data_IF_379300969708
#
_entry.id   IF_379300969708
#
_cell.length_a   1.000
_cell.length_b   1.000
_cell.length_c   1.000
_cell.angle_alpha   90.00
_cell.angle_beta   90.00
_cell.angle_gamma   90.00
#
_symmetry.space_group_name_H-M   'P 1'
#
loop_
_entity.id
_entity.type
_entity.pdbx_description
1 polymer ?
#
# COMPACT_ATOMS: atom_id res chain seq x y z
N UNK A 1 9.24 -17.39 -7.13
CA UNK A 1 9.71 -18.63 -5.80
C UNK A 1 9.66 -17.87 -4.36
N UNK A 2 10.75 -16.98 -4.49
CA UNK A 2 11.14 -16.40 -3.25
C UNK A 2 9.99 -16.24 -1.77
N UNK A 3 9.41 -15.51 -2.58
CA UNK A 3 8.04 -14.98 -1.62
C UNK A 3 6.88 -16.02 -0.59
N UNK A 4 7.01 -17.23 -2.07
CA UNK A 4 6.19 -18.57 -1.73
C UNK A 4 7.18 -19.16 -0.54
N UNK A 5 8.62 -19.31 -0.49
CA UNK A 5 9.28 -19.92 0.15
C UNK A 5 9.11 -19.74 1.48
N UNK A 6 9.17 -18.01 1.50
CA UNK A 6 9.22 -17.12 3.13
C UNK A 6 7.75 -17.99 3.77
N UNK A 7 6.59 -17.28 2.57
CA UNK A 7 5.30 -17.68 3.29
C UNK A 7 4.96 -19.06 3.79
N UNK A 8 5.74 -20.35 3.01
CA UNK A 8 5.93 -21.57 3.48
C UNK A 8 6.90 -21.54 4.92
N UNK A 9 7.38 -20.89 5.44
CA UNK A 9 8.46 -21.19 6.47
C UNK A 9 8.18 -20.39 7.71
N UNK A 10 7.42 -19.00 7.41
CA UNK A 10 6.29 -18.45 8.41
C UNK A 10 5.59 -19.60 9.42
N UNK A 11 5.82 -19.62 10.58
CA UNK A 11 4.65 -20.28 11.37
C UNK A 11 3.93 -19.03 12.00
N UNK A 12 2.63 -19.36 12.37
CA UNK A 12 1.43 -18.30 12.75
C UNK A 12 1.38 -17.39 12.37
N UNK A 13 1.47 -16.77 11.44
CA UNK A 13 1.54 -14.93 10.98
C UNK A 13 0.58 -14.31 11.33
N UNK A 14 0.66 -13.32 12.18
CA UNK A 14 -0.56 -12.69 12.53
C UNK A 14 -1.18 -11.86 11.01
N UNK A 15 -0.18 -11.96 10.39
CA UNK A 15 -0.74 -11.12 8.56
C UNK A 15 0.24 -11.32 7.77
N UNK A 16 -0.35 -11.37 6.62
CA UNK A 16 0.76 -11.47 5.30
C UNK A 16 0.48 -10.37 4.44
N UNK A 17 1.78 -9.44 4.39
CA UNK A 17 1.26 -8.46 3.18
C UNK A 17 2.41 -8.66 1.97
N UNK A 18 1.56 -8.28 0.59
CA UNK A 18 2.42 -7.75 -0.25
C UNK A 18 2.79 -6.82 -0.87
N UNK A 19 3.61 -6.33 -1.58
CA UNK A 19 3.65 -5.03 -2.46
C UNK A 19 3.75 -5.40 -3.92
N UNK A 20 3.66 -5.14 -5.19
CA UNK A 20 3.80 -5.75 -5.96
C UNK A 20 5.11 -4.62 -6.95
N UNK A 21 5.43 -5.24 -7.90
CA UNK A 21 6.64 -4.21 -8.49
C UNK A 21 6.84 -4.85 -10.34
N UNK A 22 6.05 -3.90 -10.94
CA UNK A 22 6.54 -4.11 -12.40
C UNK A 22 6.69 -5.14 -13.22
N UNK A 23 8.77 -5.35 -12.51
CA UNK A 23 9.02 -6.29 -13.07
C UNK A 23 8.49 -7.57 -12.92
N UNK A 24 8.00 -7.99 -11.78
CA UNK A 24 7.48 -9.23 -11.71
C UNK A 24 6.21 -9.20 -11.92
N UNK A 25 5.13 -8.46 -12.52
CA UNK A 25 4.00 -8.43 -13.64
C UNK A 25 4.39 -8.78 -14.47
N UNK A 26 5.28 -8.22 -15.11
CA UNK A 26 6.11 -8.32 -16.77
C UNK A 26 6.80 -9.62 -16.76
N UNK A 27 7.37 -9.98 -16.20
CA UNK A 27 7.64 -11.74 -16.39
C UNK A 27 7.27 -12.84 -15.50
N UNK A 28 6.30 -12.34 -14.36
CA UNK A 28 5.58 -13.69 -13.97
C UNK A 28 4.58 -13.15 -13.46
N UNK A 29 3.22 -12.78 -14.34
CA UNK A 29 2.35 -12.61 -13.89
C UNK A 29 1.17 -13.61 -13.41
N UNK A 30 1.06 -14.71 -13.27
CA UNK A 30 0.48 -15.68 -13.08
C UNK A 30 0.73 -16.16 -11.52
N UNK A 31 2.32 -15.79 -11.14
CA UNK A 31 3.27 -15.87 -9.73
C UNK A 31 2.31 -14.61 -9.00
N UNK A 32 2.39 -13.53 -9.59
CA UNK A 32 2.10 -12.50 -8.68
C UNK A 32 0.05 -12.69 -8.30
N UNK A 33 -0.58 -13.44 -9.48
CA UNK A 33 -1.88 -13.93 -9.25
C UNK A 33 -2.29 -15.12 -7.84
N UNK A 34 -0.90 -15.73 -7.96
CA UNK A 34 -0.86 -16.87 -6.88
C UNK A 34 -0.28 -16.47 -5.73
N UNK A 35 0.09 -15.40 -5.42
CA UNK A 35 0.57 -14.56 -4.43
C UNK A 35 -0.80 -14.19 -4.07
N UNK A 36 -1.29 -13.07 -4.75
CA UNK A 36 -2.70 -12.96 -4.24
C UNK A 36 -3.38 -13.24 -3.24
N UNK A 37 -3.85 -14.20 -3.57
CA UNK A 37 -4.24 -15.43 -2.85
C UNK A 37 -3.92 -16.31 -1.76
N UNK A 38 -2.72 -15.60 -1.48
CA UNK A 38 -2.05 -16.24 -0.15
C UNK A 38 -1.65 -14.92 0.95
N UNK A 39 -2.20 -13.72 0.64
CA UNK A 39 -1.61 -12.70 1.37
C UNK A 39 -3.29 -12.18 2.33
N UNK A 40 -2.65 -11.80 2.96
CA UNK A 40 -4.36 -11.13 3.99
C UNK A 40 -4.54 -9.40 3.27
N UNK A 41 -2.99 -8.91 2.67
CA UNK A 41 -3.01 -7.38 2.13
C UNK A 41 -2.65 -7.49 1.08
N UNK A 42 -2.76 -7.03 0.17
CA UNK A 42 -2.16 -6.64 -0.76
C UNK A 42 -1.65 -4.95 -1.60
N UNK A 43 -0.67 -4.89 -1.58
CA UNK A 43 -0.49 -3.56 -2.35
C UNK A 43 0.14 -3.26 -3.96
N UNK A 44 0.03 -2.50 -4.51
CA UNK A 44 0.32 -2.19 -5.67
C UNK A 44 -0.29 -0.79 -6.44
N UNK A 45 0.81 -0.05 -7.06
CA UNK A 45 0.39 0.82 -7.95
C UNK A 45 -0.92 1.08 -9.09
N UNK A 46 -1.23 1.94 -9.45
CA UNK A 46 -2.87 2.07 -10.43
C UNK A 46 -1.95 1.27 -11.74
N UNK A 47 -0.35 1.67 -12.16
CA UNK A 47 -0.12 1.19 -13.42
C UNK A 47 -0.09 -0.42 -13.36
N UNK A 48 0.55 -1.08 -12.40
CA UNK A 48 0.33 -2.19 -12.18
C UNK A 48 -0.72 -2.83 -11.85
N UNK A 49 -1.98 -2.43 -11.22
CA UNK A 49 -3.44 -2.90 -10.96
C UNK A 49 -4.14 -3.14 -12.65
N UNK A 50 -3.64 -1.61 -13.08
CA UNK A 50 -4.41 -1.67 -14.45
C UNK A 50 -3.43 -2.97 -15.51
N UNK A 51 -2.06 -3.13 -15.55
CA UNK A 51 -1.41 -4.09 -16.36
C UNK A 51 -2.15 -5.55 -15.62
N UNK A 52 -2.56 -6.14 -14.48
CA UNK A 52 -2.31 -7.10 -13.86
C UNK A 52 -4.17 -7.57 -14.54
N UNK A 53 -5.06 -6.58 -14.33
CA UNK A 53 -6.12 -6.83 -14.76
C UNK A 53 -7.02 -6.87 -15.97
N UNK A 54 -6.10 -5.89 -16.99
CA UNK A 54 -6.47 -5.69 -18.34
C UNK A 54 -7.42 -4.72 -18.49
N UNK A 55 -7.76 -4.05 -17.67
CA UNK A 55 -9.02 -2.57 -17.84
C UNK A 55 -8.32 -1.57 -16.67
N UNK A 56 -8.74 -0.30 -17.19
CA UNK A 56 -8.48 0.64 -16.25
C UNK A 56 -9.84 0.76 -14.92
N UNK A 57 -10.52 0.29 -15.18
CA UNK A 57 -11.98 0.47 -14.04
C UNK A 57 -10.97 0.00 -12.64
N UNK A 58 -10.64 0.57 -11.54
CA UNK A 58 -9.76 0.92 -10.42
C UNK A 58 -10.90 0.12 -9.09
N UNK A 59 -11.63 0.58 -9.28
CA UNK A 59 -12.75 -0.03 -8.35
C UNK A 59 -13.44 -1.31 -8.66
N UNK A 60 -13.63 -1.67 -9.65
CA UNK A 60 -13.39 -3.46 -10.33
C UNK A 60 -12.42 -3.86 -9.63
N UNK A 61 -11.06 -3.54 -10.00
CA UNK A 61 -9.98 -3.68 -9.96
C UNK A 61 -9.99 -4.36 -8.54
N UNK A 62 -10.24 -3.31 -7.87
CA UNK A 62 -10.17 -3.59 -6.02
C UNK A 62 -11.14 -4.85 -5.79
N UNK A 63 -12.28 -4.83 -6.11
CA UNK A 63 -12.45 -6.19 -6.32
C UNK A 63 -12.53 -7.41 -6.36
N UNK A 64 -12.09 -7.40 -8.09
CA UNK A 64 -11.29 -8.93 -8.41
C UNK A 64 -10.64 -9.16 -7.21
N UNK A 65 -9.21 -8.53 -6.82
CA UNK A 65 -8.92 -8.70 -6.03
C UNK A 65 -8.87 -8.99 -4.40
N UNK A 66 -10.00 -7.91 -4.15
CA UNK A 66 -10.66 -8.56 -2.96
C UNK A 66 -11.31 -10.06 -3.04
N UNK A 67 -11.87 -10.55 -3.99
CA UNK A 67 -12.35 -11.66 -4.50
C UNK A 67 -11.30 -12.66 -4.70
N UNK A 68 -10.37 -12.75 -4.73
CA UNK A 68 -9.02 -13.43 -4.59
C UNK A 68 -8.28 -14.24 -3.30
N UNK A 69 -8.88 -13.51 -2.41
CA UNK A 69 -8.61 -13.38 -0.83
C UNK A 69 -8.09 -12.46 -0.01
N UNK A 70 -7.67 -11.89 -0.11
CA UNK A 70 -7.01 -10.35 0.84
C UNK A 70 -8.21 -10.10 1.25
N UNK A 71 -7.93 -9.47 2.79
CA UNK A 71 -9.11 -8.69 3.26
C UNK A 71 -8.95 -7.28 3.26
N UNK A 72 -7.68 -6.74 3.21
CA UNK A 72 -7.28 -5.13 2.01
C UNK A 72 -6.74 -5.34 1.06
N UNK A 73 -7.15 -4.84 -0.19
CA UNK A 73 -6.28 -4.08 -0.59
C UNK A 73 -6.19 -2.40 -1.00
N UNK A 74 -4.55 -2.07 -1.54
CA UNK A 74 -4.70 -0.78 -1.64
C UNK A 74 -3.99 -0.36 -2.47
N UNK A 75 -4.53 0.36 -3.65
CA UNK A 75 -3.96 0.83 -4.71
C UNK A 75 -3.20 2.26 -4.56
N UNK A 76 -2.03 2.29 -4.74
CA UNK A 76 -1.37 3.69 -4.66
C UNK A 76 -1.30 4.61 -5.61
N UNK A 77 -1.83 5.34 -5.75
CA UNK A 77 -2.03 6.57 -7.30
C UNK A 77 -0.74 7.89 -7.45
N UNK A 78 0.20 8.21 -6.69
CA UNK A 78 1.02 8.67 -6.36
C UNK A 78 0.26 9.98 -5.75
N UNK A 79 0.57 11.52 -6.55
CA UNK A 79 -0.21 12.68 -6.35
C UNK A 79 -1.72 12.28 -6.14
N UNK A 80 -2.45 11.86 -6.79
CA UNK A 80 -3.82 11.21 -6.86
C UNK A 80 -4.66 10.81 -5.27
N UNK A 81 -3.48 10.57 -4.46
CA UNK A 81 -3.95 9.02 -3.34
C UNK A 81 -3.71 7.77 -3.76
N UNK A 82 -4.57 7.26 -2.55
CA UNK A 82 -4.91 6.23 -2.50
C UNK A 82 -6.55 5.22 -2.60
N UNK A 83 -6.42 4.17 -3.58
CA UNK A 83 -7.87 3.78 -3.02
C UNK A 83 -7.61 2.70 -2.03
N UNK A 84 -8.58 2.14 -1.44
CA UNK A 84 -8.66 0.98 -0.21
C UNK A 84 -9.69 0.46 -0.18
N UNK A 85 -9.61 -0.78 -0.64
CA UNK A 85 -10.76 -1.75 -0.78
C UNK A 85 -10.63 -2.83 0.79
N UNK A 86 -11.67 -3.11 1.29
CA UNK A 86 -11.71 -4.34 2.53
C UNK A 86 -13.46 -4.24 2.85
N UNK A 87 -13.91 -5.46 2.66
CA UNK A 87 -15.23 -6.06 2.99
C UNK A 87 -15.97 -5.47 1.43
N UNK A 88 -17.20 -4.74 1.78
CA UNK A 88 -18.03 -4.31 0.84
C UNK A 88 -17.05 -3.00 0.50
N UNK A 89 -16.51 -2.18 0.94
CA UNK A 89 -16.48 -0.71 0.60
C UNK A 89 -15.40 -0.40 0.12
N UNK A 90 -15.07 0.79 -0.82
CA UNK A 90 -14.12 0.51 -1.47
C UNK A 90 -13.87 2.57 -1.04
N UNK A 91 -12.92 3.38 -0.21
CA UNK A 91 -12.74 4.35 -0.12
C UNK A 91 -11.21 4.86 -0.89
N UNK A 92 -11.44 6.17 -0.97
CA UNK A 92 -10.17 7.29 -1.64
C UNK A 92 -9.93 8.14 -0.16
N UNK A 93 -8.63 7.89 -0.76
CA UNK A 93 -8.21 9.33 0.53
C UNK A 93 -6.84 10.11 -0.44
N UNK A 94 -7.14 11.39 -0.28
CA UNK A 94 -5.68 12.29 -1.04
C UNK A 94 -4.40 11.87 -0.41
N UNK A 95 -3.58 12.43 -1.14
CA UNK A 95 -2.11 12.36 -0.70
C UNK A 95 -2.22 13.93 0.56
N UNK A 96 -0.90 13.83 1.01
CA UNK A 96 -0.75 15.08 1.78
C UNK A 96 -0.31 16.52 1.13
N UNK A 97 -1.13 17.60 1.21
CA UNK A 97 -1.12 18.71 0.31
C UNK A 97 0.02 19.00 0.44
N UNK A 98 0.60 19.99 -0.70
CA UNK A 98 1.88 20.95 -0.78
C UNK A 98 3.41 19.99 -0.64
N UNK A 99 3.29 18.96 -0.82
CA UNK A 99 4.54 18.14 -0.76
C UNK A 99 5.19 18.73 -2.05
N UNK A 100 6.76 18.79 -1.44
CA UNK A 100 7.50 19.09 -2.95
C UNK A 100 8.39 17.51 -2.82
N UNK A 101 7.89 17.46 -4.35
CA UNK A 101 8.81 15.68 -4.48
C UNK A 101 10.33 16.01 -5.02
N UNK A 102 11.08 15.37 -4.14
CA UNK A 102 12.56 15.69 -4.59
C UNK A 102 12.77 14.60 -5.38
N UNK A 103 12.66 13.34 -4.74
CA UNK A 103 12.72 11.92 -4.92
C UNK A 103 11.82 10.79 -4.39
N UNK A 104 11.39 10.55 -5.26
CA UNK A 104 10.28 9.53 -5.52
C UNK A 104 10.52 7.98 -4.84
N UNK A 105 11.81 7.51 -4.95
CA UNK A 105 12.74 6.27 -4.57
C UNK A 105 12.69 5.93 -3.26
N UNK A 106 11.65 4.79 -3.43
CA UNK A 106 11.03 4.48 -1.98
C UNK A 106 9.71 4.45 -1.06
N UNK A 107 9.04 5.67 -1.88
CA UNK A 107 7.80 5.89 -1.04
C UNK A 107 6.73 5.00 -1.39
N UNK A 108 7.10 3.77 -1.98
CA UNK A 108 6.07 2.56 -2.40
C UNK A 108 6.17 1.75 -0.91
N UNK A 109 7.96 1.32 -1.09
CA UNK A 109 8.16 0.90 0.64
C UNK A 109 8.02 1.50 1.94
N UNK A 110 8.03 3.01 1.80
CA UNK A 110 7.64 3.70 3.19
C UNK A 110 5.97 3.18 3.30
N UNK A 111 5.61 3.78 2.22
CA UNK A 111 4.12 3.97 2.30
C UNK A 111 3.23 2.35 2.96
N UNK A 112 3.85 1.40 2.92
CA UNK A 112 3.69 -0.04 3.50
C UNK A 112 4.28 -0.36 4.27
N UNK A 113 5.40 0.38 4.61
CA UNK A 113 5.91 0.25 6.00
C UNK A 113 4.97 1.00 7.13
N UNK A 114 4.59 2.40 6.50
CA UNK A 114 3.74 3.10 7.27
C UNK A 114 2.54 2.38 7.92
N UNK A 115 1.80 1.63 6.51
CA UNK A 115 0.72 0.92 6.75
C UNK A 115 0.70 -0.30 7.75
N UNK A 116 1.92 -1.56 7.48
CA UNK A 116 1.83 -2.18 8.46
C UNK A 116 2.25 -1.71 9.62
N UNK A 117 3.20 -0.40 9.86
CA UNK A 117 3.37 0.12 11.38
C UNK A 117 2.01 0.26 12.09
N UNK A 118 0.81 0.77 12.05
CA UNK A 118 0.26 1.05 12.21
C UNK A 118 -1.07 -0.05 12.41
N UNK A 119 -0.71 -1.14 11.77
CA UNK A 119 -1.86 -1.94 11.88
C UNK A 119 -0.89 -3.28 13.00
N UNK A 120 0.50 -3.39 12.83
CA UNK A 120 0.89 -3.57 14.13
C UNK A 120 0.74 -3.31 15.42
N UNK A 121 0.30 -2.16 15.50
CA UNK A 121 -0.10 -1.02 16.64
C UNK A 121 -1.21 -1.14 17.30
N UNK A 122 -2.38 -1.27 16.16
CA UNK A 122 -3.42 -0.60 16.35
C UNK A 122 -4.87 -2.12 15.79
N UNK A 123 -3.95 -3.20 15.43
CA UNK A 123 -4.78 -4.05 14.41
C UNK A 123 -5.60 -3.86 12.92
N UNK A 124 -6.27 -4.42 12.53
CA UNK A 124 -6.74 -4.52 11.24
C UNK A 124 -7.95 -3.59 11.11
N UNK A 125 -8.70 -3.20 11.94
CA UNK A 125 -10.09 -2.52 12.79
C UNK A 125 -10.33 -1.14 11.52
N UNK A 126 -9.13 -0.45 11.35
CA UNK A 126 -9.42 0.71 10.55
C UNK A 126 -8.66 0.76 9.48
N UNK A 127 -8.21 0.19 8.25
CA UNK A 127 -7.53 0.23 6.39
C UNK A 127 -7.21 1.72 6.49
N UNK A 128 -8.75 2.50 6.61
CA UNK A 128 -8.30 3.46 6.01
C UNK A 128 -7.48 4.70 6.53
N UNK A 129 -7.50 4.51 8.28
CA UNK A 129 -6.65 5.53 9.16
C UNK A 129 -4.73 4.13 8.65
N UNK A 130 -4.80 3.13 8.36
CA UNK A 130 -3.61 2.25 7.88
C UNK A 130 -3.04 3.41 6.74
N UNK A 131 -3.79 3.36 5.56
CA UNK A 131 -3.17 3.90 4.55
C UNK A 131 -3.21 5.26 4.67
N UNK A 132 -3.69 6.62 5.48
CA UNK A 132 -3.43 7.37 6.01
C UNK A 132 -2.16 7.76 6.61
N UNK A 133 -1.51 6.99 7.54
CA UNK A 133 -0.64 6.56 7.96
C UNK A 133 0.57 6.34 6.90
N UNK A 134 0.85 5.37 6.47
CA UNK A 134 1.40 5.21 4.97
C UNK A 134 1.46 6.41 3.92
N UNK A 135 0.27 6.87 3.88
CA UNK A 135 0.73 8.32 2.98
C UNK A 135 1.31 9.21 3.51
N UNK A 136 1.42 9.69 5.09
CA UNK A 136 1.61 10.67 5.45
C UNK A 136 3.12 9.90 5.52
N UNK A 137 4.36 8.82 5.75
CA UNK A 137 5.28 8.10 6.10
C UNK A 137 5.59 9.04 4.57
N UNK A 138 5.08 8.19 3.91
CA UNK A 138 5.87 8.67 1.77
C UNK A 138 5.82 9.61 2.11
N UNK A 139 5.25 10.74 2.11
CA UNK A 139 5.64 12.18 2.13
C UNK A 139 6.51 12.54 2.71
N UNK A 140 7.12 12.18 3.83
CA UNK A 140 8.44 12.20 4.17
C UNK A 140 9.72 11.67 3.17
N UNK A 141 9.52 10.56 2.75
CA UNK A 141 10.29 9.73 1.97
C UNK A 141 10.51 11.15 0.87
N UNK A 142 9.67 11.36 0.10
CA UNK A 142 9.62 11.60 -1.34
C UNK A 142 10.06 13.23 -1.43
N UNK A 143 9.88 13.94 -0.01
CA UNK A 143 10.58 15.12 0.33
C UNK A 143 12.12 15.93 0.38
N UNK A 144 12.73 14.60 0.62
CA UNK A 144 13.96 14.45 0.50
C UNK A 144 14.72 13.46 -0.69
N UNK A 145 16.12 12.89 -0.90
CA UNK A 145 17.01 11.88 -0.85
C UNK A 145 17.11 10.58 -0.12
N UNK A 146 16.46 9.95 -0.34
CA UNK A 146 16.58 8.84 0.44
C UNK A 146 15.63 8.32 1.43
N UNK A 147 16.37 8.29 2.29
CA UNK A 147 15.81 8.23 4.14
C UNK A 147 16.37 9.34 5.45
N UNK A 148 16.73 10.87 4.17
CA UNK A 148 17.38 12.00 5.66
C UNK A 148 16.22 12.51 6.02
N UNK A 149 14.93 12.50 5.16
CA UNK A 149 13.47 13.37 6.16
C UNK A 149 12.83 11.96 7.38
N UNK A 150 13.36 10.67 7.00
CA UNK A 150 12.65 9.78 7.46
C UNK A 150 13.33 9.76 8.73
N UNK A 151 14.37 9.98 8.79
CA UNK A 151 15.23 9.41 9.73
C UNK A 151 14.80 10.21 11.64
N UNK A 152 14.84 10.87 11.32
CA UNK A 152 13.81 11.85 12.59
C UNK A 152 12.78 12.19 12.99
N UNK A 153 12.06 11.46 11.92
CA UNK A 153 10.60 11.89 11.72
C UNK A 153 9.96 11.58 13.65
N UNK A 154 9.60 12.77 13.65
CA UNK A 154 8.33 12.07 15.46
C UNK A 154 7.01 12.10 15.32
N UNK A 155 6.21 10.59 15.87
CA UNK A 155 4.99 9.77 15.62
C UNK A 155 4.22 11.51 15.46
N UNK A 156 4.23 12.64 16.28
CA UNK A 156 3.44 13.91 16.37
C UNK A 156 3.17 14.28 14.59
N UNK A 157 4.34 14.52 14.38
CA UNK A 157 4.55 14.85 12.43
C UNK A 157 3.40 14.58 11.41
N UNK A 158 3.65 12.71 11.85
CA UNK A 158 2.84 11.90 11.53
C UNK A 158 1.78 11.93 11.28
N UNK A 159 1.67 12.30 12.35
CA UNK A 159 0.23 12.62 13.18
C UNK A 159 -0.72 13.66 12.75
N UNK A 160 0.26 14.90 12.56
CA UNK A 160 -0.39 16.31 12.12
C UNK A 160 -0.42 15.75 10.50
N UNK A 161 0.43 15.32 9.30
CA UNK A 161 0.28 15.49 7.96
C UNK A 161 -1.28 14.50 7.95
N UNK A 162 -1.68 13.38 8.66
CA UNK A 162 -2.68 12.68 8.59
C UNK A 162 -3.48 13.43 9.00
N UNK A 163 -3.98 14.59 9.41
CA UNK A 163 -4.82 15.51 9.82
C UNK A 163 -5.29 16.34 8.24
N UNK A 164 -4.34 16.71 7.73
CA UNK A 164 -4.74 17.28 6.30
C UNK A 164 -4.96 16.00 5.09
N UNK A 165 -4.76 15.03 4.94
CA UNK A 165 -5.46 13.96 4.58
C UNK A 165 -6.80 13.85 4.15
N UNK A 166 -7.47 13.91 3.70
CA UNK A 166 -9.20 13.91 3.00
C UNK A 166 -9.73 12.62 2.42
N UNK A 167 -10.59 12.01 2.93
CA UNK A 167 -11.31 10.88 2.73
C UNK A 167 -12.03 11.71 1.15
N UNK A 168 -12.14 11.04 0.18
CA UNK A 168 -13.18 11.74 -1.15
C UNK A 168 -14.19 11.25 -1.62
#
# INVERSE_FOLDING_TARGET
>A
ELQFDVISKVKDPFLIAADSMNLWIDLFPNDVMELIKKVDIFLLNDEEAMQLCGHDNLDKIVNEFLSYGPKIVIIKMGSKGSLIGFGNEIIRISCVPNVKVIDPTGAGDSFAGGVLGYIAQYGLDDPVKAAMHGTSVASFTVSAFGLENLYDVKLNLIHDKIKEIQIL
#
